data_IF_427968952209
#
_entry.id   IF_427968952209
#
_cell.length_a   1.000
_cell.length_b   1.000
_cell.length_c   1.000
_cell.angle_alpha   90.00
_cell.angle_beta   90.00
_cell.angle_gamma   90.00
#
_symmetry.space_group_name_H-M   'P 1'
#
loop_
_entity.id
_entity.type
_entity.pdbx_description
1 polymer ?
#
# COMPACT_ATOMS: atom_id res chain seq x y z
N UNK A 1 11.23 29.40 -11.56
CA UNK A 1 11.11 28.42 -12.97
C UNK A 1 12.26 27.77 -13.14
N UNK A 2 11.68 26.23 -12.80
CA UNK A 2 12.76 25.44 -12.94
C UNK A 2 12.26 24.99 -14.41
N UNK A 3 13.45 24.86 -15.68
CA UNK A 3 13.20 24.42 -16.79
C UNK A 3 12.67 23.11 -16.53
N UNK A 4 11.64 22.53 -17.22
CA UNK A 4 11.37 20.95 -17.18
C UNK A 4 12.34 20.15 -17.98
N UNK A 5 12.86 19.25 -17.50
CA UNK A 5 13.91 18.98 -18.73
C UNK A 5 12.68 17.81 -18.97
N UNK A 6 12.76 17.22 -19.65
CA UNK A 6 11.81 16.19 -20.53
C UNK A 6 12.87 15.26 -20.05
N UNK A 7 11.31 14.23 -19.20
CA UNK A 7 12.03 13.40 -18.72
C UNK A 7 11.17 12.17 -20.18
N UNK A 8 11.85 11.87 -21.07
CA UNK A 8 11.33 10.98 -22.35
C UNK A 8 12.56 9.32 -21.91
N UNK A 9 11.71 8.66 -21.93
CA UNK A 9 12.46 7.35 -21.96
C UNK A 9 12.18 7.54 -23.33
N UNK A 10 13.10 7.07 -24.10
CA UNK A 10 13.50 6.96 -25.72
C UNK A 10 13.09 5.45 -26.05
N UNK A 11 12.42 4.71 -25.17
CA UNK A 11 12.25 3.46 -25.69
C UNK A 11 10.84 2.37 -25.34
N UNK A 12 9.95 3.31 -25.26
CA UNK A 12 8.38 3.55 -25.51
C UNK A 12 8.08 3.22 -27.24
N UNK A 13 7.37 2.54 -27.88
CA UNK A 13 6.55 2.06 -28.68
C UNK A 13 5.53 2.97 -29.22
N UNK A 14 5.15 4.26 -29.86
CA UNK A 14 3.97 4.68 -30.00
C UNK A 14 2.93 4.19 -30.26
N UNK A 15 1.99 4.98 -29.33
CA UNK A 15 0.43 4.47 -29.46
C UNK A 15 -0.06 3.99 -31.30
N UNK A 16 -0.78 2.78 -30.93
CA UNK A 16 -0.80 2.04 -32.32
C UNK A 16 -1.97 3.45 -33.48
N UNK A 17 -1.53 3.59 -34.74
CA UNK A 17 -1.98 3.98 -35.83
C UNK A 17 -4.06 4.31 -35.46
N UNK A 18 -4.58 5.22 -35.47
CA UNK A 18 -5.70 5.40 -34.99
C UNK A 18 -6.07 5.37 -33.98
N UNK A 19 -5.07 5.06 -32.64
CA UNK A 19 -5.45 5.91 -31.01
C UNK A 19 -5.07 7.14 -30.67
N UNK A 20 -6.34 7.63 -30.09
CA UNK A 20 -6.40 8.77 -29.95
C UNK A 20 -5.84 8.88 -28.10
N UNK A 21 -4.70 9.38 -28.18
CA UNK A 21 -4.42 9.26 -26.96
C UNK A 21 -4.95 10.02 -25.76
N UNK A 22 -5.28 9.74 -24.70
CA UNK A 22 -5.47 10.68 -23.42
C UNK A 22 -4.39 11.47 -23.08
N UNK A 23 -4.83 12.86 -23.33
CA UNK A 23 -3.99 13.96 -22.91
C UNK A 23 -4.51 14.58 -21.38
N UNK A 24 -3.52 14.78 -20.44
CA UNK A 24 -3.76 15.57 -19.24
C UNK A 24 -3.83 16.95 -19.87
N UNK A 25 -4.28 17.91 -19.33
CA UNK A 25 -3.74 19.40 -19.39
C UNK A 25 -2.95 20.24 -18.74
N UNK A 26 -2.04 21.13 -19.22
CA UNK A 26 -0.87 21.98 -19.38
C UNK A 26 -0.72 22.23 -17.64
N UNK A 27 -0.02 21.67 -16.44
CA UNK A 27 0.32 21.86 -15.73
C UNK A 27 -0.71 22.74 -14.67
N UNK A 28 -1.49 22.23 -13.65
CA UNK A 28 -2.69 22.13 -12.97
C UNK A 28 -2.01 23.70 -11.59
N UNK A 29 -2.67 24.57 -11.22
CA UNK A 29 -2.23 25.77 -10.39
C UNK A 29 -1.90 24.87 -8.80
N UNK A 30 -1.21 24.89 -8.34
CA UNK A 30 -0.78 24.00 -7.22
C UNK A 30 -2.10 24.07 -5.86
N UNK A 31 -2.23 25.54 -5.92
CA UNK A 31 -3.13 26.14 -4.91
C UNK A 31 -4.43 26.14 -5.28
N UNK A 32 -4.80 26.03 -6.54
CA UNK A 32 -6.37 26.18 -6.74
C UNK A 32 -6.77 24.77 -6.23
N UNK A 33 -7.99 25.10 -5.56
CA UNK A 33 -8.90 23.82 -4.57
C UNK A 33 -10.49 23.54 -5.34
N UNK A 34 -10.75 24.37 -6.40
CA UNK A 34 -11.86 24.35 -6.84
C UNK A 34 -11.97 23.66 -8.18
N UNK A 35 -11.23 22.59 -8.45
CA UNK A 35 -11.35 22.07 -9.82
C UNK A 35 -12.15 21.02 -9.85
N UNK A 36 -13.35 21.03 -10.50
CA UNK A 36 -13.93 20.14 -11.37
C UNK A 36 -13.91 18.54 -10.65
N UNK A 37 -14.56 17.88 -10.57
CA UNK A 37 -14.49 16.37 -9.56
C UNK A 37 -14.01 15.39 -11.07
N UNK A 38 -14.41 15.68 -12.06
CA UNK A 38 -14.57 14.85 -12.87
C UNK A 38 -12.92 15.47 -13.81
N UNK A 39 -12.07 16.55 -13.38
CA UNK A 39 -11.15 17.27 -14.27
C UNK A 39 -10.12 16.63 -13.52
N UNK A 40 -8.76 15.59 -14.29
CA UNK A 40 -7.56 14.94 -14.17
C UNK A 40 -6.67 16.27 -13.82
N UNK A 41 -6.28 16.12 -12.61
CA UNK A 41 -4.91 17.27 -12.30
C UNK A 41 -3.73 16.91 -12.43
N UNK A 42 -2.61 17.20 -12.61
CA UNK A 42 -1.56 17.09 -12.06
C UNK A 42 -0.89 18.04 -11.32
N UNK A 43 -0.63 17.92 -9.72
CA UNK A 43 -0.49 18.91 -8.33
C UNK A 43 0.82 18.03 -7.41
N UNK A 44 1.33 18.85 -6.82
CA UNK A 44 1.93 18.56 -5.71
C UNK A 44 1.46 18.29 -4.44
N UNK A 45 1.13 17.22 -3.30
CA UNK A 45 0.54 17.15 -2.26
C UNK A 45 1.84 16.62 -1.19
N UNK A 46 1.27 17.11 -0.23
CA UNK A 46 1.37 18.45 0.45
C UNK A 46 1.90 19.49 -0.55
N UNK A 47 1.22 20.89 -0.77
CA UNK A 47 2.09 21.79 -1.42
C UNK A 47 2.97 22.19 -0.11
N UNK A 48 4.79 22.63 -0.62
CA UNK A 48 5.49 22.73 0.09
C UNK A 48 5.89 23.91 1.12
N UNK A 49 4.73 24.31 0.96
CA UNK A 49 5.22 25.80 1.22
C UNK A 49 5.38 26.52 2.89
N UNK A 50 5.52 25.18 3.73
CA UNK A 50 5.76 25.58 5.22
C UNK A 50 7.27 24.53 5.37
N UNK A 51 8.27 25.43 6.26
CA UNK A 51 9.43 24.16 6.60
C UNK A 51 9.27 23.31 6.59
N UNK A 52 8.68 22.91 7.45
CA UNK A 52 8.00 21.54 7.90
C UNK A 52 7.81 20.54 7.30
N UNK A 53 7.22 20.79 6.16
CA UNK A 53 6.29 20.23 5.52
C UNK A 53 7.77 19.83 4.38
N UNK A 54 8.61 20.74 4.06
CA UNK A 54 9.49 20.66 3.03
C UNK A 54 10.56 19.63 3.26
N UNK A 55 10.60 19.43 4.69
CA UNK A 55 11.77 18.64 5.41
C UNK A 55 10.98 17.03 5.18
N UNK A 56 10.10 17.01 5.30
CA UNK A 56 9.31 15.47 5.05
C UNK A 56 8.62 15.47 3.46
N UNK A 57 9.15 16.46 2.29
CA UNK A 57 8.91 16.62 0.98
C UNK A 57 6.94 16.31 0.48
N UNK A 58 7.25 16.31 -0.49
CA UNK A 58 6.05 16.01 -1.16
C UNK A 58 6.09 14.89 -1.87
N UNK A 59 4.63 14.65 -2.60
CA UNK A 59 4.40 13.45 -4.11
C UNK A 59 3.91 14.25 -4.85
N UNK A 60 4.43 13.86 -6.08
CA UNK A 60 3.74 14.35 -7.35
C UNK A 60 2.47 13.52 -8.34
N UNK A 61 1.44 14.16 -7.84
CA UNK A 61 0.07 13.77 -7.76
C UNK A 61 -0.61 13.59 -9.62
N UNK A 62 -1.27 12.72 -10.01
CA UNK A 62 -2.00 12.75 -11.24
C UNK A 62 -3.13 12.08 -10.27
N UNK A 63 -4.07 12.99 -10.33
CA UNK A 63 -5.58 12.68 -9.39
C UNK A 63 -6.65 13.64 -10.16
N UNK A 64 -7.71 13.22 -9.42
CA UNK A 64 -9.33 13.62 -9.85
C UNK A 64 -8.77 15.14 -9.37
N UNK A 65 -10.15 16.34 -9.55
CA UNK A 65 -10.57 17.32 -8.49
C UNK A 65 -10.82 16.81 -7.06
N UNK A 66 -11.81 15.55 -7.56
CA UNK A 66 -12.74 15.27 -6.16
C UNK A 66 -11.60 14.81 -5.15
N UNK A 67 -10.21 13.79 -5.53
CA UNK A 67 -8.95 13.61 -4.80
C UNK A 67 -8.29 14.80 -3.61
N UNK A 68 -7.94 15.45 -4.93
CA UNK A 68 -7.76 16.81 -4.53
C UNK A 68 -7.86 17.36 -3.53
N UNK A 69 -9.55 18.17 -3.33
CA UNK A 69 -10.83 18.21 -2.53
C UNK A 69 -10.84 17.37 -1.14
N UNK A 70 -10.91 16.22 -0.97
CA UNK A 70 -11.18 15.11 -0.24
C UNK A 70 -9.97 15.40 0.55
N UNK A 71 -8.76 15.21 0.02
CA UNK A 71 -7.01 15.07 1.00
C UNK A 71 -7.48 16.69 1.07
N UNK A 72 -7.61 18.01 0.78
CA UNK A 72 -7.18 19.53 1.22
C UNK A 72 -9.09 19.77 2.90
N UNK A 73 -9.53 18.59 2.85
CA UNK A 73 -11.02 19.07 3.70
C UNK A 73 -10.40 18.06 4.62
N UNK A 74 -9.63 16.73 4.63
CA UNK A 74 -9.28 16.15 5.39
C UNK A 74 -8.99 17.00 6.87
N UNK A 75 -9.30 16.65 7.95
CA UNK A 75 -9.04 17.34 9.26
C UNK A 75 -7.40 16.70 9.83
N UNK A 76 -6.68 17.99 9.85
CA UNK A 76 -5.66 18.06 10.20
C UNK A 76 -4.37 17.77 8.67
N UNK A 77 -4.80 18.38 7.63
CA UNK A 77 -4.11 18.41 6.54
C UNK A 77 -3.89 19.59 6.66
N UNK A 78 -2.61 19.51 5.87
CA UNK A 78 -1.38 19.09 5.85
C UNK A 78 -0.89 19.14 6.87
N UNK A 79 -0.45 17.66 7.49
CA UNK A 79 0.09 17.62 9.04
C UNK A 79 1.72 17.24 8.84
N UNK A 80 2.74 17.36 9.79
CA UNK A 80 4.24 16.91 9.28
C UNK A 80 3.98 15.36 9.67
N UNK A 81 5.12 14.59 9.09
CA UNK A 81 5.29 13.02 9.21
C UNK A 81 6.07 13.15 11.02
N UNK A 82 5.05 12.09 11.44
CA UNK A 82 5.75 11.84 12.89
C UNK A 82 6.66 10.81 12.14
N UNK A 83 7.94 10.82 12.63
CA UNK A 83 8.92 10.07 12.45
C UNK A 83 9.31 8.95 13.81
N UNK A 84 9.66 7.93 13.28
CA UNK A 84 10.00 7.29 14.57
C UNK A 84 11.41 7.69 15.01
N UNK A 85 11.71 7.35 16.41
CA UNK A 85 13.03 7.89 17.49
C UNK A 85 14.04 7.82 16.03
N UNK A 86 14.12 6.40 15.65
CA UNK A 86 15.18 5.67 15.20
C UNK A 86 15.32 5.08 14.48
N UNK A 87 16.37 4.94 13.24
CA UNK A 87 15.83 3.76 11.73
C UNK A 87 16.42 2.66 12.64
N UNK A 88 15.52 1.70 12.86
CA UNK A 88 15.66 0.25 13.41
C UNK A 88 15.90 -0.70 12.40
N UNK A 89 16.33 -0.32 10.87
CA UNK A 89 16.19 -1.22 9.93
C UNK A 89 17.21 -1.18 9.04
N UNK A 90 17.59 -2.17 8.46
CA UNK A 90 18.51 -1.82 6.70
C UNK A 90 17.85 -2.37 5.93
N UNK A 91 18.28 -1.62 4.25
CA UNK A 91 18.37 -2.32 3.41
C UNK A 91 19.14 -3.16 2.69
N UNK A 92 18.90 -4.14 2.82
CA UNK A 92 19.84 -5.41 1.85
C UNK A 92 19.12 -6.32 1.11
N UNK A 93 20.14 -7.32 0.19
CA UNK A 93 19.74 -7.94 -0.60
C UNK A 93 18.89 -9.17 -0.26
N UNK A 94 18.08 -9.71 -0.68
CA UNK A 94 17.11 -10.82 0.06
C UNK A 94 16.66 -11.36 -1.37
N UNK A 95 18.05 -12.45 -1.10
CA UNK A 95 18.03 -13.45 -2.39
C UNK A 95 18.00 -13.49 -3.50
N UNK A 96 16.47 -13.75 -4.24
CA UNK A 96 16.19 -13.74 -6.15
C UNK A 96 15.14 -12.55 -5.67
N UNK A 97 14.61 -12.25 -4.33
CA UNK A 97 13.65 -11.10 -4.28
C UNK A 97 13.96 -9.42 -4.31
N UNK A 98 15.47 -9.33 -4.96
CA UNK A 98 16.04 -8.39 -5.09
C UNK A 98 16.38 -7.50 -3.37
N UNK A 99 16.46 -6.56 -3.11
CA UNK A 99 16.08 -5.99 -2.34
C UNK A 99 15.22 -6.65 -1.05
N UNK A 100 15.40 -6.46 0.17
CA UNK A 100 14.57 -6.32 1.52
C UNK A 100 15.24 -5.91 2.52
N UNK A 101 14.13 -5.40 3.73
CA UNK A 101 14.04 -4.56 4.70
C UNK A 101 14.17 -5.38 5.60
N UNK A 102 15.48 -5.62 6.40
CA UNK A 102 15.51 -6.29 7.53
C UNK A 102 15.86 -5.42 9.21
N UNK A 103 15.08 -6.03 10.28
CA UNK A 103 15.26 -5.39 11.27
C UNK A 103 17.50 -5.43 11.98
N UNK A 104 17.28 -4.13 12.61
CA UNK A 104 18.72 -3.93 12.63
C UNK A 104 18.99 -3.95 15.00
N UNK A 105 17.74 -4.16 15.05
CA UNK A 105 17.36 -4.42 16.38
C UNK A 105 16.12 -4.85 16.76
N UNK A 106 15.73 -5.74 18.08
CA UNK A 106 14.25 -6.10 18.03
C UNK A 106 13.13 -5.09 18.13
N UNK A 107 12.28 -5.06 17.34
CA UNK A 107 11.30 -4.09 17.44
C UNK A 107 9.78 -5.26 17.88
N UNK A 108 9.16 -4.04 18.65
CA UNK A 108 8.24 -4.04 19.33
C UNK A 108 6.37 -4.18 18.31
N UNK A 109 5.45 -5.08 18.92
CA UNK A 109 3.95 -4.78 18.05
C UNK A 109 4.12 -3.81 18.20
N UNK A 110 3.21 -3.08 17.34
CA UNK A 110 2.86 -0.95 17.44
C UNK A 110 3.73 -0.44 16.92
N UNK A 111 5.21 -0.62 16.77
CA UNK A 111 6.22 0.29 16.83
C UNK A 111 6.28 0.68 15.36
N UNK A 112 5.92 2.13 15.18
CA UNK A 112 6.17 2.63 13.71
C UNK A 112 7.79 1.93 13.36
N UNK A 113 7.87 1.19 11.65
CA UNK A 113 9.14 1.38 11.53
C UNK A 113 9.90 2.68 10.89
N UNK A 114 8.47 3.05 9.46
CA UNK A 114 8.65 3.84 8.68
C UNK A 114 7.52 4.93 8.34
N UNK A 115 7.54 5.88 7.62
CA UNK A 115 7.08 6.99 7.75
C UNK A 115 7.78 7.58 6.56
N UNK A 116 7.17 7.56 5.26
CA UNK A 116 7.25 8.65 4.62
C UNK A 116 6.08 9.19 3.14
N UNK A 117 6.42 10.19 2.54
CA UNK A 117 5.59 10.87 2.22
C UNK A 117 5.87 9.78 0.31
N UNK A 118 5.01 9.84 -0.11
CA UNK A 118 4.82 9.32 -1.94
C UNK A 118 6.23 10.04 -2.88
N UNK A 119 6.85 9.31 -3.55
CA UNK A 119 7.25 10.18 -4.24
C UNK A 119 6.36 10.53 -5.60
N UNK A 120 5.33 9.69 -5.84
CA UNK A 120 4.67 9.35 -7.10
C UNK A 120 3.17 9.22 -6.14
N UNK A 121 2.07 9.82 -6.74
CA UNK A 121 0.53 9.19 -6.78
C UNK A 121 -0.16 9.32 -7.89
N UNK A 122 -0.69 8.42 -8.36
CA UNK A 122 -1.93 7.75 -9.56
C UNK A 122 -2.93 7.27 -9.46
N UNK A 123 -3.92 7.74 -9.98
CA UNK A 123 -5.07 7.30 -10.23
C UNK A 123 -4.62 5.53 -11.12
N UNK A 124 -5.11 4.60 -10.38
CA UNK A 124 -5.05 3.28 -10.84
C UNK A 124 -5.38 2.78 -12.60
N UNK A 125 -6.15 3.63 -12.78
CA UNK A 125 -7.09 3.18 -14.19
C UNK A 125 -5.97 4.58 -14.82
N UNK A 126 -6.96 4.15 -16.16
CA UNK A 126 -6.56 5.07 -17.69
C UNK A 126 -8.08 5.54 -18.25
N UNK A 127 -8.12 6.86 -18.13
CA UNK A 127 -9.34 7.31 -19.15
C UNK A 127 -9.75 6.58 -20.15
N UNK A 128 -10.35 6.02 -20.74
CA UNK A 128 -10.56 5.45 -21.73
C UNK A 128 -10.61 6.61 -23.09
N UNK A 129 -9.57 6.13 -24.15
CA UNK A 129 -9.39 6.48 -25.50
C UNK A 129 -10.92 6.66 -25.98
N UNK A 130 -11.14 8.10 -26.49
CA UNK A 130 -12.28 7.71 -27.57
C UNK A 130 -12.26 7.39 -28.87
N UNK A 131 -13.01 6.73 -29.14
CA UNK A 131 -13.59 6.21 -30.59
C UNK A 131 -12.50 5.21 -30.51
N UNK A 132 -12.22 4.18 -29.99
CA UNK A 132 -11.34 2.76 -29.90
C UNK A 132 -12.42 1.37 -30.43
N UNK A 133 -13.34 1.42 -31.27
CA UNK A 133 -14.60 0.25 -31.16
C UNK A 133 -13.73 -0.17 -32.33
N UNK A 134 -13.34 0.70 -33.76
CA UNK A 134 -12.31 -0.17 -34.40
C UNK A 134 -10.79 -0.53 -34.50
N UNK A 135 -10.49 -0.09 -33.57
CA UNK A 135 -8.95 -0.48 -32.63
C UNK A 135 -9.58 -2.36 -32.23
N UNK A 136 -8.81 -3.54 -32.55
CA UNK A 136 -8.40 -4.94 -31.94
C UNK A 136 -7.98 -4.68 -30.44
N UNK A 137 -8.54 -5.82 -30.06
CA UNK A 137 -8.36 -5.84 -28.43
C UNK A 137 -6.81 -5.61 -28.06
N UNK A 138 -5.72 -6.08 -28.89
CA UNK A 138 -4.64 -6.36 -28.77
C UNK A 138 -4.07 -4.60 -28.80
N UNK A 139 -4.79 -3.83 -29.92
CA UNK A 139 -4.34 -2.08 -30.23
C UNK A 139 -4.79 -1.24 -29.29
N UNK A 140 -6.02 -1.53 -28.16
CA UNK A 140 -6.25 -0.74 -27.59
C UNK A 140 -5.64 -1.27 -26.47
N UNK A 141 -4.81 -2.25 -25.94
CA UNK A 141 -3.87 -2.60 -24.65
C UNK A 141 -3.04 -1.72 -24.75
N UNK A 142 -2.38 -1.82 -26.16
CA UNK A 142 -0.98 -1.86 -26.49
C UNK A 142 -1.22 0.77 -26.15
N UNK A 143 -2.02 0.74 -26.99
CA UNK A 143 -2.70 2.45 -26.67
C UNK A 143 -2.59 2.65 -24.93
N UNK A 144 -3.53 1.86 -24.47
CA UNK A 144 -3.47 2.28 -23.33
C UNK A 144 -2.11 1.92 -22.13
N UNK A 145 -1.39 1.32 -22.46
CA UNK A 145 -0.22 1.02 -21.93
C UNK A 145 0.84 2.48 -22.35
N UNK A 146 1.13 2.93 -24.04
CA UNK A 146 1.59 4.26 -24.38
C UNK A 146 0.82 5.26 -22.97
N UNK A 147 -0.49 5.56 -23.52
CA UNK A 147 -1.30 6.27 -22.41
C UNK A 147 -0.29 6.58 -20.28
N UNK A 148 -0.17 5.31 -20.26
CA UNK A 148 0.05 5.10 -18.78
C UNK A 148 1.36 5.32 -18.79
N UNK A 149 2.39 5.26 -19.41
CA UNK A 149 3.77 6.00 -19.99
C UNK A 149 3.94 7.00 -20.41
N UNK A 150 2.98 7.98 -20.92
CA UNK A 150 3.51 9.62 -21.29
C UNK A 150 2.47 10.22 -20.01
N UNK A 151 1.88 9.15 -19.42
CA UNK A 151 1.13 10.13 -17.88
C UNK A 151 1.85 10.25 -16.98
N UNK A 152 3.01 8.69 -16.91
CA UNK A 152 3.94 8.75 -15.93
C UNK A 152 5.67 9.44 -16.00
N UNK A 153 5.72 9.64 -17.57
CA UNK A 153 6.82 10.70 -18.06
C UNK A 153 6.53 12.21 -17.85
N UNK A 154 5.51 12.51 -17.55
CA UNK A 154 4.73 13.45 -17.02
C UNK A 154 5.08 13.93 -15.62
N UNK A 155 4.53 12.88 -15.04
CA UNK A 155 5.13 12.82 -13.38
C UNK A 155 6.56 12.78 -13.25
N UNK A 156 7.35 12.17 -13.84
CA UNK A 156 8.40 12.15 -13.43
C UNK A 156 9.28 13.33 -13.90
N UNK A 157 8.88 14.05 -14.33
CA UNK A 157 9.58 15.47 -15.09
C UNK A 157 9.52 16.04 -13.76
N UNK A 158 8.64 16.39 -13.34
CA UNK A 158 7.77 17.19 -12.33
C UNK A 158 9.35 16.68 -10.83
N UNK A 159 9.33 15.32 -10.77
CA UNK A 159 10.68 15.02 -9.88
C UNK A 159 11.99 15.87 -9.97
N UNK A 160 12.47 15.80 -8.76
CA UNK A 160 13.66 16.22 -8.43
C UNK A 160 15.02 15.27 -9.02
N UNK A 161 16.14 15.63 -9.42
CA UNK A 161 16.80 14.73 -10.10
C UNK A 161 16.91 13.34 -9.59
N UNK A 162 17.77 13.63 -7.46
CA UNK A 162 17.76 12.68 -7.01
C UNK A 162 16.60 11.90 -6.52
N UNK A 163 15.32 12.43 -6.84
CA UNK A 163 14.08 12.01 -6.79
C UNK A 163 13.54 10.57 -7.91
N UNK A 164 13.76 11.41 -8.97
CA UNK A 164 13.61 10.34 -10.03
C UNK A 164 14.53 8.91 -10.27
N UNK A 165 15.96 9.12 -9.48
CA UNK A 165 16.92 8.52 -9.36
C UNK A 165 16.53 7.16 -8.17
N UNK A 166 15.68 7.49 -7.03
CA UNK A 166 15.29 6.67 -6.53
C UNK A 166 13.96 5.85 -6.82
N UNK A 167 13.43 6.60 -7.81
CA UNK A 167 12.36 5.95 -8.78
C UNK A 167 12.75 4.73 -9.64
N UNK A 168 13.81 5.40 -10.33
CA UNK A 168 14.12 4.24 -11.08
C UNK A 168 14.99 3.56 -10.98
N UNK A 169 15.23 2.98 -9.55
CA UNK A 169 16.12 2.12 -9.06
C UNK A 169 15.18 1.14 -8.31
N UNK A 170 13.97 1.51 -8.35
CA UNK A 170 12.92 0.23 -8.04
C UNK A 170 12.49 -0.60 -8.70
N UNK A 171 12.51 -2.13 -8.14
CA UNK A 171 12.39 -3.18 -8.98
C UNK A 171 10.85 -3.23 -10.08
N UNK A 172 11.37 -3.33 -11.15
CA UNK A 172 10.06 -3.24 -12.63
C UNK A 172 10.02 -5.02 -13.06
N UNK A 173 9.42 -5.39 -12.46
CA UNK A 173 8.82 -6.92 -13.18
C UNK A 173 8.09 -7.12 -14.37
N UNK A 174 7.50 -5.66 -15.01
CA UNK A 174 6.69 -5.35 -16.26
C UNK A 174 7.37 -5.40 -17.28
N UNK A 175 8.58 -6.17 -18.23
CA UNK A 175 9.61 -5.55 -19.10
C UNK A 175 9.46 -6.31 -20.09
N UNK A 176 8.35 -7.20 -20.14
CA UNK A 176 8.01 -7.99 -21.38
C UNK A 176 6.46 -7.51 -21.89
N UNK A 177 5.54 -7.10 -20.82
CA UNK A 177 3.89 -7.04 -20.86
C UNK A 177 3.42 -6.35 -22.24
N UNK A 178 4.12 -4.95 -22.62
CA UNK A 178 3.77 -3.87 -22.96
C UNK A 178 4.23 -2.70 -22.69
N UNK A 179 4.14 -2.63 -20.97
CA UNK A 179 4.36 -1.28 -20.22
C UNK A 179 5.84 -0.76 -20.25
N UNK A 180 5.56 0.24 -20.25
CA UNK A 180 6.79 1.01 -20.03
C UNK A 180 7.85 1.12 -18.87
N UNK A 181 8.92 1.36 -18.88
CA UNK A 181 9.51 1.78 -17.55
C UNK A 181 8.94 2.28 -16.61
N UNK A 182 8.44 3.29 -16.61
CA UNK A 182 8.22 4.15 -15.15
C UNK A 182 6.71 3.47 -15.13
N UNK A 183 5.76 3.40 -15.98
CA UNK A 183 4.26 2.59 -15.40
C UNK A 183 4.44 1.17 -14.97
N UNK A 184 5.57 0.33 -16.09
CA UNK A 184 6.09 -0.99 -15.00
C UNK A 184 6.72 -1.11 -13.41
N UNK A 185 7.54 0.21 -13.15
CA UNK A 185 8.08 0.59 -11.70
C UNK A 185 6.96 0.89 -10.97
N UNK A 186 5.62 1.37 -11.68
CA UNK A 186 4.57 2.10 -10.76
C UNK A 186 3.78 0.84 -10.29
N UNK A 187 3.45 -0.33 -11.56
CA UNK A 187 2.83 -1.34 -11.44
C UNK A 187 3.19 -2.16 -10.05
N UNK A 188 4.69 -2.43 -10.24
CA UNK A 188 5.16 -3.50 -9.45
C UNK A 188 5.63 -2.91 -8.10
N UNK A 189 5.53 -1.86 -7.21
CA UNK A 189 5.71 -1.29 -6.22
C UNK A 189 4.86 -0.42 -5.62
N UNK A 190 3.57 -0.67 -6.46
CA UNK A 190 2.43 0.59 -6.33
C UNK A 190 1.65 0.20 -4.76
N UNK A 191 1.52 0.86 -3.91
CA UNK A 191 0.83 0.51 -2.33
C UNK A 191 -0.63 1.10 -2.67
N UNK A 192 -1.65 1.24 -2.11
CA UNK A 192 -2.85 1.60 -2.09
C UNK A 192 -2.75 3.19 -0.90
N UNK A 193 -3.50 3.80 -1.69
CA UNK A 193 -3.68 5.36 -0.82
C UNK A 193 -4.57 5.06 0.37
N UNK A 194 -4.64 4.67 1.40
CA UNK A 194 -5.73 3.80 2.03
C UNK A 194 -6.36 3.20 1.45
N UNK A 195 -7.59 3.43 2.05
CA UNK A 195 -9.16 2.94 1.76
C UNK A 195 -10.00 4.23 0.56
N UNK A 196 -9.02 4.74 0.18
CA UNK A 196 -9.65 5.82 -0.80
C UNK A 196 -10.01 5.01 -2.38
N UNK A 197 -11.06 5.24 -2.12
CA UNK A 197 -12.29 4.63 -3.54
C UNK A 197 -13.15 6.07 -4.09
N UNK A 198 -12.57 6.61 -5.90
CA UNK A 198 -12.99 7.81 -6.10
C UNK A 198 -14.53 7.49 -6.57
N UNK A 199 -15.41 7.90 -6.13
CA UNK A 199 -17.09 8.39 -6.69
C UNK A 199 -17.23 8.65 -8.13
N UNK A 200 -15.89 9.22 -8.80
CA UNK A 200 -16.25 9.98 -10.04
C UNK A 200 -16.16 8.99 -10.76
N UNK A 201 -14.64 8.06 -10.38
CA UNK A 201 -14.93 6.33 -11.69
C UNK A 201 -15.68 5.23 -11.70
N UNK A 202 -16.97 5.56 -10.74
CA UNK A 202 -18.04 4.86 -10.96
C UNK A 202 -18.90 5.63 -12.08
N UNK A 203 -19.00 7.18 -12.13
CA UNK A 203 -20.00 7.56 -13.03
C UNK A 203 -19.47 7.11 -14.27
N UNK A 204 -18.46 6.55 -14.78
CA UNK A 204 -17.61 6.08 -15.76
C UNK A 204 -17.97 4.69 -16.19
N UNK A 205 -18.55 3.97 -15.28
CA UNK A 205 -18.26 3.06 -15.34
C UNK A 205 -17.43 1.90 -14.92
N UNK A 206 -16.95 2.53 -14.21
CA UNK A 206 -15.66 1.69 -13.63
C UNK A 206 -16.04 0.97 -12.60
N UNK A 207 -16.05 -0.60 -11.86
CA UNK A 207 -16.43 -1.51 -11.12
C UNK A 207 -15.62 -0.91 -9.95
N UNK A 208 -16.67 -1.06 -8.82
CA UNK A 208 -15.80 -0.96 -7.36
C UNK A 208 -14.34 -1.59 -7.13
N UNK A 209 -13.25 -0.85 -6.32
CA UNK A 209 -11.88 -1.38 -6.43
C UNK A 209 -10.93 -1.10 -7.75
N UNK A 210 -11.86 -0.78 -8.85
CA UNK A 210 -11.09 -0.18 -9.75
C UNK A 210 -10.59 1.43 -10.16
N UNK A 211 -11.59 1.90 -9.01
CA UNK A 211 -11.92 3.36 -8.66
C UNK A 211 -10.94 3.63 -7.48
N UNK A 212 -9.48 3.35 -7.38
CA UNK A 212 -8.53 3.85 -6.13
C UNK A 212 -7.33 4.55 -6.61
N UNK A 213 -6.51 4.90 -5.63
CA UNK A 213 -5.44 5.44 -6.15
C UNK A 213 -3.76 4.17 -5.82
N UNK A 214 -3.18 4.65 -6.53
CA UNK A 214 -1.75 3.74 -6.16
C UNK A 214 -0.53 5.28 -5.89
N UNK A 215 0.23 4.54 -4.99
CA UNK A 215 1.29 5.45 -4.40
C UNK A 215 2.86 4.68 -4.14
N UNK A 216 3.35 5.49 -4.71
CA UNK A 216 5.29 4.97 -4.41
C UNK A 216 5.81 5.91 -3.73
N UNK A 217 6.59 4.84 -2.38
CA UNK A 217 7.64 5.43 -1.92
C UNK A 217 9.15 4.72 -2.04
N UNK A 218 9.99 5.45 -1.80
CA UNK A 218 11.35 4.88 -1.83
C UNK A 218 11.95 4.27 -1.47
N UNK A 219 11.46 4.18 0.51
CA UNK A 219 11.89 2.77 1.27
C UNK A 219 10.15 1.69 1.59
N UNK A 220 9.48 3.42 1.60
CA UNK A 220 8.18 1.85 1.91
C UNK A 220 7.82 0.78 0.28
N UNK A 221 8.15 1.07 -0.77
CA UNK A 221 8.69 0.12 -2.26
C UNK A 221 9.34 -1.31 -1.67
N UNK A 222 10.75 -1.09 -0.75
CA UNK A 222 11.58 -2.25 -0.45
C UNK A 222 10.98 -3.08 0.23
N UNK A 223 9.65 -3.47 0.99
CA UNK A 223 9.07 -4.31 1.38
C UNK A 223 8.97 -5.42 1.46
N UNK A 224 9.42 -6.54 1.37
CA UNK A 224 8.75 -7.70 0.73
C UNK A 224 7.53 -8.24 1.12
N UNK A 225 7.18 -9.26 0.03
CA UNK A 225 6.00 -9.58 0.41
C UNK A 225 6.24 -11.28 1.72
N UNK A 226 4.98 -11.55 2.33
CA UNK A 226 5.21 -12.87 2.95
C UNK A 226 3.49 -12.39 3.38
N UNK A 227 3.10 -13.91 3.07
CA UNK A 227 1.31 -14.10 3.52
C UNK A 227 1.05 -14.57 4.77
N UNK A 228 2.65 -14.42 5.27
CA UNK A 228 2.17 -14.81 7.00
C UNK A 228 3.20 -13.18 7.82
N UNK A 229 2.69 -12.06 7.23
CA UNK A 229 3.38 -10.71 7.09
C UNK A 229 3.37 -10.46 8.98
N UNK A 230 4.80 -10.00 9.68
CA UNK A 230 5.27 -9.29 10.53
C UNK A 230 4.92 -7.70 10.86
N UNK A 231 4.75 -7.11 9.11
CA UNK A 231 4.14 -5.54 9.67
C UNK A 231 3.07 -5.23 8.85
N UNK A 232 2.35 -4.42 8.96
CA UNK A 232 1.20 -3.94 7.96
C UNK A 232 1.39 -2.74 7.23
N UNK A 233 1.08 -2.22 6.39
CA UNK A 233 0.94 -1.06 5.52
C UNK A 233 0.15 -0.19 6.03
N UNK A 234 -0.02 1.37 6.40
CA UNK A 234 -0.81 2.01 6.05
C UNK A 234 -1.12 3.60 5.53
N UNK A 235 -2.25 4.36 5.59
CA UNK A 235 -1.57 5.29 4.97
C UNK A 235 -2.09 6.67 5.61
N UNK A 236 -1.52 7.43 6.05
CA UNK A 236 -2.31 8.61 6.94
C UNK A 236 -2.26 9.65 5.46
N UNK A 237 -3.42 9.82 5.73
CA UNK A 237 -4.03 11.26 4.81
C UNK A 237 -3.54 12.68 5.86
N UNK A 238 -4.23 12.72 7.15
CA UNK A 238 -3.51 14.23 7.47
C UNK A 238 -2.21 14.35 7.61
N UNK A 239 -1.38 13.68 7.56
CA UNK A 239 0.65 13.82 7.29
C UNK A 239 0.88 12.86 5.62
N UNK A 240 -0.20 12.94 4.84
CA UNK A 240 -0.03 11.91 3.28
C UNK A 240 1.02 11.38 3.45
N UNK A 241 1.32 10.36 3.96
CA UNK A 241 2.57 9.29 4.81
C UNK A 241 2.17 8.25 4.52
N UNK A 242 3.14 6.91 3.34
CA UNK A 242 3.08 5.97 3.79
C UNK A 242 3.62 5.12 5.33
N UNK A 243 2.98 4.51 5.63
CA UNK A 243 3.78 4.18 6.90
C UNK A 243 4.07 2.55 7.04
N UNK A 244 4.25 2.44 7.78
CA UNK A 244 4.74 0.17 7.81
C UNK A 244 5.17 0.62 9.43
N UNK A 245 3.76 -0.17 10.16
CA UNK A 245 4.22 -0.83 11.57
C UNK A 245 4.27 -2.12 11.99
N UNK A 246 4.93 -2.79 13.17
CA UNK A 246 5.03 -3.51 13.50
C UNK A 246 3.73 -4.56 13.94
N UNK A 247 3.11 -5.65 13.79
CA UNK A 247 1.70 -6.26 14.37
C UNK A 247 2.40 -7.49 15.73
N UNK A 248 3.67 -7.89 15.34
CA UNK A 248 4.11 -8.54 16.79
C UNK A 248 5.34 -8.59 16.41
N UNK A 249 6.23 -8.91 17.53
CA UNK A 249 7.12 -8.64 17.63
C UNK A 249 8.59 -8.93 16.67
N UNK A 250 9.28 -8.38 16.37
CA UNK A 250 10.42 -9.04 14.96
C UNK A 250 11.66 -9.09 15.34
N UNK A 251 12.34 -10.06 15.74
CA UNK A 251 13.59 -10.13 16.36
C UNK A 251 14.51 -9.07 15.46
N UNK A 252 16.30 -9.07 15.56
CA UNK A 252 16.85 -8.26 15.25
C UNK A 252 17.50 -9.44 14.10
N UNK A 253 17.84 -8.58 13.22
CA UNK A 253 17.92 -9.96 12.01
C UNK A 253 16.76 -9.87 10.77
N UNK A 254 15.72 -10.29 11.01
CA UNK A 254 14.43 -11.10 10.78
C UNK A 254 14.20 -9.97 9.41
N UNK A 255 13.47 -10.41 8.09
CA UNK A 255 13.35 -9.69 7.58
C UNK A 255 11.78 -9.24 7.63
N UNK A 256 11.51 -8.09 7.39
CA UNK A 256 10.41 -7.06 7.78
C UNK A 256 9.47 -7.22 6.67
N UNK A 257 8.10 -7.80 6.24
CA UNK A 257 7.21 -7.98 5.24
C UNK A 257 6.04 -7.56 5.84
N UNK A 258 5.62 -7.28 4.58
CA UNK A 258 4.01 -6.86 4.34
C UNK A 258 3.89 -7.78 3.61
N UNK A 259 1.89 -7.63 3.21
CA UNK A 259 1.61 -8.85 2.33
C UNK A 259 1.17 -7.94 1.32
N UNK A 260 0.74 -8.70 -0.08
CA UNK A 260 0.44 -8.13 -1.57
C UNK A 260 -0.88 -8.85 -1.92
N UNK A 261 -0.96 -9.83 -1.26
CA UNK A 261 -1.87 -10.83 -1.61
C UNK A 261 -2.92 -10.35 -0.45
N UNK A 262 -4.22 -11.08 -0.62
CA UNK A 262 -5.32 -10.71 0.29
C UNK A 262 -4.88 -12.57 1.36
N UNK A 263 -4.76 -12.13 2.57
CA UNK A 263 -4.66 -13.64 3.56
C UNK A 263 -5.82 -14.43 3.87
N UNK A 264 -6.84 -14.23 3.45
CA UNK A 264 -7.71 -15.07 3.33
C UNK A 264 -8.22 -16.54 2.70
N UNK A 265 -7.27 -16.03 0.97
CA UNK A 265 -7.34 -16.95 0.06
C UNK A 265 -6.44 -18.08 0.23
N UNK A 266 -6.70 -19.05 -0.77
CA UNK A 266 -6.07 -19.97 -0.30
C UNK A 266 -4.32 -19.93 -1.10
N UNK A 267 -3.40 -20.85 -0.75
CA UNK A 267 -2.36 -20.45 -1.43
C UNK A 267 -2.02 -20.25 -2.90
N UNK A 268 -3.14 -21.08 -3.57
CA UNK A 268 -3.00 -21.07 -5.18
C UNK A 268 -3.53 -19.61 -5.89
N UNK A 269 -4.54 -19.55 -5.27
CA UNK A 269 -5.12 -17.80 -5.14
C UNK A 269 -4.11 -16.68 -4.87
N UNK A 270 -3.31 -16.56 -3.96
CA UNK A 270 -2.15 -15.90 -3.40
C UNK A 270 -0.92 -15.74 -4.02
N UNK A 271 -0.47 -17.20 -4.41
CA UNK A 271 0.49 -17.58 -5.50
C UNK A 271 0.33 -16.67 -6.89
N UNK A 272 -1.58 -16.88 -7.53
CA UNK A 272 -1.72 -16.23 -8.21
C UNK A 272 -1.54 -14.59 -8.82
N UNK A 273 -1.92 -14.04 -7.58
CA UNK A 273 -2.15 -12.65 -7.49
C UNK A 273 -0.56 -12.01 -7.01
N UNK A 274 0.51 -12.92 -6.96
CA UNK A 274 2.22 -12.42 -6.87
C UNK A 274 2.74 -12.81 -7.86
N UNK A 275 2.07 -13.30 -8.91
CA UNK A 275 2.64 -13.44 -10.45
C UNK A 275 3.01 -12.29 -10.98
N UNK A 276 2.16 -11.53 -11.11
CA UNK A 276 2.90 -9.53 -11.41
C UNK A 276 4.29 -9.52 -10.76
N UNK A 277 4.53 -9.35 -9.93
CA UNK A 277 5.88 -9.33 -9.24
C UNK A 277 6.99 -10.00 -9.54
N UNK A 278 6.65 -11.10 -10.24
CA UNK A 278 7.68 -11.97 -11.01
C UNK A 278 8.43 -12.99 -9.76
N UNK A 279 7.68 -13.53 -8.63
CA UNK A 279 8.53 -14.55 -7.82
C UNK A 279 7.36 -15.11 -7.07
N UNK A 280 7.91 -16.19 -6.79
CA UNK A 280 6.99 -17.43 -6.12
C UNK A 280 7.27 -17.52 -4.41
N UNK A 281 6.35 -17.41 -3.96
CA UNK A 281 6.20 -16.96 -2.57
C UNK A 281 6.16 -18.59 -1.97
N UNK A 282 7.60 -18.27 -1.08
CA UNK A 282 7.75 -19.27 -0.09
C UNK A 282 8.02 -19.03 1.54
N UNK A 283 6.98 -18.57 2.15
CA UNK A 283 6.63 -18.24 3.30
C UNK A 283 5.80 -19.59 4.21
N UNK A 284 5.84 -19.20 5.10
CA UNK A 284 5.60 -20.76 6.01
C UNK A 284 3.68 -20.67 5.78
N UNK A 285 2.94 -19.85 5.07
CA UNK A 285 1.69 -20.18 4.70
C UNK A 285 1.50 -20.91 3.34
N UNK A 286 2.56 -20.59 2.44
CA UNK A 286 3.10 -20.77 1.22
C UNK A 286 4.02 -22.42 1.18
N UNK A 287 5.00 -22.73 2.32
CA UNK A 287 5.74 -24.14 1.82
C UNK A 287 5.03 -25.34 2.03
N UNK A 288 3.76 -24.99 2.81
CA UNK A 288 2.96 -26.56 2.80
C UNK A 288 1.34 -26.12 2.58
N UNK A 289 0.71 -25.94 1.88
CA UNK A 289 -0.34 -25.23 1.20
C UNK A 289 -1.40 -26.17 1.73
N UNK A 290 -1.34 -27.51 1.42
CA UNK A 290 -2.22 -28.45 1.84
C UNK A 290 -2.66 -28.82 3.37
N UNK A 291 -1.98 -28.22 4.42
CA UNK A 291 -2.05 -28.05 5.88
C UNK A 291 -2.35 -26.66 5.92
N UNK A 292 -1.42 -25.75 5.66
CA UNK A 292 -1.43 -24.72 5.78
C UNK A 292 -3.00 -23.76 5.69
N UNK A 293 -3.23 -24.07 4.39
CA UNK A 293 -4.56 -23.45 4.14
C UNK A 293 -5.84 -23.88 4.90
N UNK A 294 -6.03 -25.51 5.80
CA UNK A 294 -6.80 -25.65 6.44
C UNK A 294 -6.95 -25.31 7.60
N UNK A 295 -5.01 -24.68 8.08
CA UNK A 295 -5.37 -24.68 9.71
C UNK A 295 -5.62 -23.07 9.41
N UNK A 296 -5.42 -22.10 8.35
CA UNK A 296 -5.65 -21.07 8.35
C UNK A 296 -7.31 -21.16 8.50
N UNK A 297 -7.61 -21.33 7.70
CA UNK A 297 -9.26 -21.67 7.35
C UNK A 297 -9.68 -21.61 8.23
N UNK A 298 -9.46 -22.91 8.91
CA UNK A 298 -10.04 -23.07 10.30
C UNK A 298 -10.03 -21.81 11.24
N UNK A 299 -8.79 -21.17 11.49
CA UNK A 299 -8.35 -20.05 12.29
C UNK A 299 -9.18 -18.83 11.82
N UNK A 300 -9.37 -18.67 10.84
CA UNK A 300 -10.74 -17.57 9.95
C UNK A 300 -11.65 -17.95 11.11
N UNK A 301 -12.49 -18.94 10.52
CA UNK A 301 -13.29 -19.74 10.44
C UNK A 301 -13.88 -19.84 12.12
N UNK A 302 -13.00 -19.94 12.95
CA UNK A 302 -13.18 -20.47 14.38
C UNK A 302 -13.93 -18.80 15.04
N UNK A 303 -15.13 -18.18 14.79
CA UNK A 303 -15.80 -17.63 15.33
C UNK A 303 -15.65 -18.39 17.03
N UNK A 304 -15.08 -17.87 17.92
CA UNK A 304 -15.15 -18.12 19.22
C UNK A 304 -17.41 -18.34 19.57
N UNK A 305 -17.50 -19.60 19.66
CA UNK A 305 -19.12 -19.13 20.31
C UNK A 305 -19.41 -18.69 21.24
N UNK A 306 -20.37 -18.33 21.62
CA UNK A 306 -20.54 -17.70 23.23
C UNK A 306 -21.31 -18.66 24.43
N UNK A 307 -20.42 -19.89 23.99
CA UNK A 307 -21.01 -21.10 25.13
C UNK A 307 -19.65 -21.38 26.01
N UNK A 308 -19.82 -22.16 26.34
CA UNK A 308 -18.88 -22.66 27.92
C UNK A 308 -17.79 -23.07 26.63
N UNK A 309 -18.23 -23.83 25.83
CA UNK A 309 -16.96 -24.73 24.91
C UNK A 309 -16.06 -23.32 24.29
N UNK A 310 -16.87 -22.21 23.75
CA UNK A 310 -15.34 -21.39 23.19
C UNK A 310 -14.61 -20.27 23.74
N UNK A 311 -15.65 -20.42 25.32
CA UNK A 311 -15.03 -20.06 26.49
C UNK A 311 -13.43 -20.78 27.06
N UNK A 312 -13.49 -22.37 26.69
CA UNK A 312 -12.17 -23.08 26.84
C UNK A 312 -11.55 -23.24 25.44
N UNK A 313 -11.92 -23.01 24.64
CA UNK A 313 -11.26 -23.34 23.31
C UNK A 313 -10.22 -21.69 23.16
N UNK A 314 -10.78 -20.38 23.89
CA UNK A 314 -10.34 -19.22 23.63
C UNK A 314 -8.82 -19.10 23.34
N UNK A 315 -8.19 -19.56 23.93
CA UNK A 315 -6.57 -19.37 24.25
C UNK A 315 -6.16 -20.36 22.86
N UNK A 316 -6.63 -21.36 22.66
CA UNK A 316 -6.19 -22.02 21.71
C UNK A 316 -6.33 -21.75 20.39
N UNK A 317 -7.65 -20.69 20.17
CA UNK A 317 -8.23 -20.28 18.93
C UNK A 317 -7.20 -19.01 18.96
N UNK A 318 -6.46 -18.21 19.64
CA UNK A 318 -5.18 -17.32 19.53
C UNK A 318 -3.76 -17.89 19.27
N UNK A 319 -3.66 -18.65 19.88
CA UNK A 319 -2.95 -19.54 19.11
C UNK A 319 -2.90 -19.95 18.00
N UNK A 320 -3.27 -20.36 17.30
CA UNK A 320 -3.87 -20.75 16.13
C UNK A 320 -3.46 -19.63 14.89
N UNK A 321 -4.38 -18.33 15.52
CA UNK A 321 -3.98 -17.40 14.84
C UNK A 321 -2.39 -16.96 14.36
N UNK A 322 -1.87 -17.09 15.64
CA UNK A 322 -0.26 -16.53 15.80
C UNK A 322 0.84 -17.66 15.06
N UNK A 323 0.71 -18.92 15.65
CA UNK A 323 0.76 -19.96 14.22
C UNK A 323 1.18 -19.94 12.86
N UNK A 324 -0.31 -19.64 12.36
CA UNK A 324 -0.33 -19.31 11.21
C UNK A 324 0.40 -17.78 10.65
N UNK A 325 0.50 -16.68 11.04
CA UNK A 325 1.06 -15.89 10.96
C UNK A 325 0.06 -15.01 10.53
N UNK A 326 -1.19 -14.93 10.92
CA UNK A 326 -2.83 -14.01 10.58
C UNK A 326 -2.80 -12.90 11.42
N UNK A 327 -1.53 -12.18 12.14
CA UNK A 327 -1.70 -11.21 13.21
C UNK A 327 -1.97 -10.09 12.56
N UNK A 328 -2.05 -9.67 11.31
CA UNK A 328 -2.34 -8.50 10.30
C UNK A 328 -4.05 -8.65 10.15
N UNK A 329 -4.78 -10.40 9.67
CA UNK A 329 -5.86 -10.43 9.72
C UNK A 329 -6.73 -9.20 10.66
N UNK A 330 -7.80 -8.69 9.77
CA UNK A 330 -8.55 -7.82 10.65
C UNK A 330 -9.47 -8.37 11.84
N UNK A 331 -9.32 -9.76 11.98
CA UNK A 331 -10.41 -10.80 12.99
C UNK A 331 -9.62 -10.77 14.16
N UNK A 332 -8.30 -10.39 14.06
CA UNK A 332 -7.08 -11.12 15.04
C UNK A 332 -7.13 -9.68 16.20
N UNK A 333 -7.63 -8.12 15.89
CA UNK A 333 -7.94 -7.83 16.94
C UNK A 333 -9.11 -7.79 17.58
N UNK A 334 -10.32 -8.42 17.58
CA UNK A 334 -11.51 -8.69 17.75
C UNK A 334 -11.00 -10.06 18.63
N UNK A 335 -10.51 -10.75 18.01
CA UNK A 335 -10.02 -12.09 19.18
C UNK A 335 -8.83 -11.80 20.14
N UNK A 336 -8.29 -10.94 20.02
CA UNK A 336 -7.28 -10.77 21.52
C UNK A 336 -8.34 -9.90 22.35
N UNK A 337 -9.05 -9.09 22.10
CA UNK A 337 -10.06 -8.40 23.00
C UNK A 337 -10.84 -9.36 23.88
N UNK A 338 -11.29 -10.33 23.03
CA UNK A 338 -12.50 -11.72 23.36
C UNK A 338 -11.80 -12.21 24.43
N UNK A 339 -10.19 -12.51 23.99
CA UNK A 339 -9.62 -13.90 25.05
C UNK A 339 -9.44 -13.17 26.06
N UNK A 340 -9.03 -11.48 26.04
CA UNK A 340 -8.30 -10.70 27.47
C UNK A 340 -9.65 -10.77 28.40
N UNK A 341 -11.12 -10.13 27.57
CA UNK A 341 -12.09 -10.62 27.99
C UNK A 341 -12.23 -11.66 29.08
N UNK A 342 -12.38 -12.92 28.54
CA UNK A 342 -12.53 -14.12 29.08
C UNK A 342 -11.27 -14.48 30.25
N UNK A 343 -9.84 -14.23 29.92
CA UNK A 343 -9.52 -14.15 31.01
C UNK A 343 -9.46 -13.64 32.50
N UNK A 344 -10.15 -12.22 31.93
CA UNK A 344 -10.39 -11.03 33.01
C UNK A 344 -11.32 -11.87 33.53
N UNK A 345 -12.78 -12.43 33.57
CA UNK A 345 -13.76 -13.33 33.98
C UNK A 345 -13.13 -14.56 34.93
N UNK A 346 -11.88 -15.26 33.86
CA UNK A 346 -11.66 -16.36 34.59
C UNK A 346 -10.70 -15.83 35.89
N UNK A 347 -10.09 -15.09 36.36
CA UNK A 347 -9.64 -14.57 37.39
C UNK A 347 -8.20 -14.24 37.03
N UNK A 348 -7.43 -14.42 35.63
CA UNK A 348 -6.68 -14.05 35.37
C UNK A 348 -6.03 -12.78 34.33
N UNK A 349 -6.14 -12.23 35.84
CA UNK A 349 -6.00 -10.75 35.28
C UNK A 349 -4.27 -10.43 34.52
N UNK A 350 -3.63 -10.87 34.79
CA UNK A 350 -1.98 -10.72 34.04
C UNK A 350 -2.47 -11.16 32.40
N UNK A 351 -2.89 -11.67 32.55
CA UNK A 351 -2.69 -12.44 30.99
C UNK A 351 -3.86 -11.60 30.26
N UNK A 352 -4.92 -11.12 30.76
CA UNK A 352 -5.65 -9.81 30.17
C UNK A 352 -5.67 -8.51 29.97
N UNK A 353 -4.83 -8.47 31.26
CA UNK A 353 -4.09 -7.18 30.80
C UNK A 353 -2.95 -6.97 29.75
N UNK A 354 -2.22 -8.22 29.67
CA UNK A 354 -1.30 -7.96 28.43
C UNK A 354 -1.62 -8.44 26.85
N UNK A 355 -3.05 -8.90 27.13
CA UNK A 355 -3.72 -9.62 25.49
C UNK A 355 -4.59 -7.85 25.14
N UNK A 356 -5.23 -7.22 26.41
CA UNK A 356 -5.71 -5.68 26.02
C UNK A 356 -4.21 -4.51 25.25
N UNK A 357 -3.15 -4.84 25.91
CA UNK A 357 -2.06 -3.69 25.62
C UNK A 357 -1.59 -4.13 24.04
N UNK A 358 -1.25 -5.75 23.84
CA UNK A 358 -1.32 -6.45 22.52
C UNK A 358 -2.23 -5.73 21.61
N UNK A 359 -3.21 -5.76 22.03
CA UNK A 359 -4.81 -5.24 21.27
C UNK A 359 -4.50 -4.02 20.92
N UNK A 360 -3.63 -2.94 21.85
CA UNK A 360 -3.57 -1.32 21.48
C UNK A 360 -2.82 -1.26 20.57
N UNK A 361 -1.51 -1.74 20.85
CA UNK A 361 -0.39 -1.95 19.76
C UNK A 361 -0.65 -2.22 18.36
N UNK A 362 -1.89 -3.59 18.13
CA UNK A 362 -2.16 -4.01 17.30
C UNK A 362 -3.39 -2.91 16.26
N UNK A 363 -3.79 -2.30 17.35
CA UNK A 363 -4.91 -1.25 16.60
C UNK A 363 -4.07 -0.46 16.09
N UNK A 364 -3.33 0.59 16.70
CA UNK A 364 -2.29 1.61 16.38
C UNK A 364 -1.70 0.87 15.04
N UNK A 365 -1.12 -0.42 14.72
CA UNK A 365 -0.50 -0.76 13.44
C UNK A 365 -1.82 -0.67 12.30
N UNK A 366 -2.73 -1.52 12.56
CA UNK A 366 -3.77 -1.32 11.86
C UNK A 366 -4.17 -0.32 11.37
N UNK A 367 -4.94 0.54 12.34
CA UNK A 367 -5.44 1.71 11.98
C UNK A 367 -4.73 3.23 11.73
N UNK A 368 -3.19 2.93 11.99
CA UNK A 368 -2.45 4.24 12.10
C UNK A 368 -2.61 5.31 13.17
N UNK A 369 -2.36 6.20 13.39
CA UNK A 369 -2.59 7.25 14.50
C UNK A 369 -3.53 8.06 14.13
N UNK A 370 -4.65 7.20 13.60
CA UNK A 370 -6.19 7.87 13.43
C UNK A 370 -6.97 8.91 15.08
N UNK A 371 -6.89 10.08 14.99
CA UNK A 371 -7.68 10.78 16.09
C UNK A 371 -9.03 9.96 16.59
N UNK A 372 -9.60 9.94 15.35
CA UNK A 372 -11.30 9.09 15.04
C UNK A 372 -11.06 8.20 16.54
N UNK A 373 -10.61 7.38 16.58
CA UNK A 373 -10.31 6.40 17.97
C UNK A 373 -9.28 6.02 18.62
N UNK A 374 -8.60 7.43 18.89
CA UNK A 374 -8.31 7.84 20.22
C UNK A 374 -8.76 8.63 21.33
N UNK A 375 -9.98 7.28 21.62
CA UNK A 375 -10.65 7.61 22.98
C UNK A 375 -11.67 6.35 23.25
#
# INVERSE_FOLDING_TARGET
MSTSKSVKTTDQPNAPEGYKSFSVGPEHHGMKNDYDDYEYLITSLPQPVRKELQRDGWAECLCTGWLKRMILSTPGFPSPIEHPAQVRYEIRKSGSRGLGVFATEDIDAGDLILAERPLLVRMIWTPPAPNTKHLSPKQRLEGMYADMERSMETLASRLEPERLELYRALYNSHKTDGSGPLSGIMRTNGLPLGEVEDPTALSMGLSPGQNRYSCVGAKCSRFNHSCSPNAVYTFSVPSFSMEIHAVRPIAKGDEITVTYALEDEKAMDRQASLKPYGFTCVCLACQSPATSDKVRERAIRSLLPKTSQGIDYAETALAAYEATGLQCHKRYLELLRRVAKINRAKGNKERADALDALAESVTTAQRGRNPQFAA
#
